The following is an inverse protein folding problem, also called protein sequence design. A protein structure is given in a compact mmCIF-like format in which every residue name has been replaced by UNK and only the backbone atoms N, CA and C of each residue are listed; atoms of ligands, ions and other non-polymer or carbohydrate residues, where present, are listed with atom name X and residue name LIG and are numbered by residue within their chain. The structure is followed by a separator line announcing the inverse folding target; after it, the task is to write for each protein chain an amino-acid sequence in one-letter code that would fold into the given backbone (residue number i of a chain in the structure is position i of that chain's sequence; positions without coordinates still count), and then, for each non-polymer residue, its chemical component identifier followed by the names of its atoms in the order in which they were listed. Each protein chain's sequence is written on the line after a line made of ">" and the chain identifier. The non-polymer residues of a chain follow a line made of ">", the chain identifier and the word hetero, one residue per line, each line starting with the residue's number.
data_IF_074422061619
#
_entry.id   IF_074422061619
#
_cell.length_a   1.000
_cell.length_b   1.000
_cell.length_c   1.000
_cell.angle_alpha   90.00
_cell.angle_beta   90.00
_cell.angle_gamma   90.00
#
_symmetry.space_group_name_H-M   'P 1'
#
loop_
_entity.id
_entity.type
_entity.pdbx_description
1 polymer ?
#
# COMPACT_ATOMS: atom_id res chain seq x y z
N UNK A 1 19.94 -1.35 10.00
CA UNK A 1 19.84 -0.38 8.76
C UNK A 1 19.18 -1.37 7.13
N UNK A 2 17.74 -0.92 7.04
CA UNK A 2 16.71 -1.61 6.10
C UNK A 2 15.86 -0.82 6.14
N UNK A 3 15.92 0.89 6.44
CA UNK A 3 14.87 1.56 5.34
C UNK A 3 15.40 1.95 4.47
N UNK A 4 16.79 1.60 3.71
CA UNK A 4 17.32 2.25 2.31
C UNK A 4 16.98 1.41 0.76
N UNK A 5 16.05 0.49 1.03
CA UNK A 5 15.82 -0.54 0.17
C UNK A 5 14.29 0.18 -0.78
N UNK A 6 13.69 1.39 0.40
CA UNK A 6 12.06 1.71 -0.19
C UNK A 6 12.52 2.68 -1.01
N UNK A 7 13.49 3.46 -0.78
CA UNK A 7 13.56 5.09 -1.39
C UNK A 7 14.42 5.02 -2.76
N UNK A 8 14.65 4.14 -3.17
CA UNK A 8 15.39 3.82 -4.51
C UNK A 8 14.98 3.58 -5.79
N UNK A 9 14.08 2.73 -5.42
CA UNK A 9 12.78 2.38 -6.73
C UNK A 9 11.93 2.76 -7.13
N UNK A 10 11.55 3.78 -6.72
CA UNK A 10 10.06 4.78 -6.33
C UNK A 10 10.69 6.06 -8.05
N UNK A 11 11.50 5.86 -8.04
CA UNK A 11 11.96 6.63 -9.64
C UNK A 11 11.61 5.63 -11.16
N UNK A 12 10.66 5.53 -11.55
CA UNK A 12 10.48 5.05 -12.88
C UNK A 12 9.09 4.00 -13.14
N UNK A 13 8.10 4.31 -12.76
CA UNK A 13 6.78 4.21 -14.18
C UNK A 13 6.13 5.18 -14.13
N UNK A 14 5.82 6.19 -14.56
CA UNK A 14 4.38 6.35 -15.17
C UNK A 14 3.92 5.52 -15.81
N UNK A 15 2.72 5.60 -15.43
CA UNK A 15 1.86 4.75 -16.64
C UNK A 15 0.35 5.08 -16.35
N UNK A 16 -0.27 6.08 -16.57
CA UNK A 16 -1.18 5.97 -16.96
C UNK A 16 -1.88 5.09 -17.32
N UNK A 17 -2.96 4.36 -16.74
CA UNK A 17 -3.98 3.64 -17.36
C UNK A 17 -5.31 3.94 -16.77
N UNK A 18 -6.08 4.45 -17.66
CA UNK A 18 -7.48 4.87 -17.29
C UNK A 18 -8.52 3.56 -16.43
N UNK A 19 -9.38 4.13 -15.69
CA UNK A 19 -10.15 3.11 -15.12
C UNK A 19 -10.79 1.83 -16.10
N UNK A 20 -10.60 1.03 -15.48
CA UNK A 20 -11.35 -0.11 -16.18
C UNK A 20 -11.44 -1.21 -14.64
N UNK A 21 -12.60 -1.73 -14.66
CA UNK A 21 -13.27 -2.72 -14.16
C UNK A 21 -12.65 -3.69 -13.16
N UNK A 22 -13.26 -3.69 -12.08
CA UNK A 22 -13.37 -4.94 -11.53
C UNK A 22 -13.99 -5.38 -10.77
N UNK A 23 -15.29 -5.54 -11.03
CA UNK A 23 -16.70 -6.20 -10.25
C UNK A 23 -16.32 -7.50 -9.83
N UNK A 24 -15.35 -7.60 -8.80
CA UNK A 24 -15.83 -9.03 -8.03
C UNK A 24 -16.52 -8.77 -6.98
N UNK A 25 -18.10 -9.08 -6.79
CA UNK A 25 -18.54 -9.20 -5.48
C UNK A 25 -18.55 -10.30 -4.82
N UNK A 26 -18.05 -10.13 -3.35
CA UNK A 26 -18.62 -10.99 -2.43
C UNK A 26 -17.31 -11.77 -1.60
N UNK A 27 -16.67 -10.67 -1.23
CA UNK A 27 -15.93 -10.68 0.41
C UNK A 27 -15.56 -9.48 0.83
N UNK A 28 -16.02 -8.74 2.04
CA UNK A 28 -15.72 -7.98 2.19
C UNK A 28 -14.25 -7.85 2.23
N UNK A 29 -13.79 -6.84 1.56
CA UNK A 29 -12.48 -6.53 1.01
C UNK A 29 -11.98 -5.71 1.71
N UNK A 30 -11.17 -6.24 2.39
CA UNK A 30 -10.54 -6.00 3.52
C UNK A 30 -9.22 -5.22 3.35
N UNK A 31 -9.39 -4.11 4.16
CA UNK A 31 -8.31 -3.27 4.50
C UNK A 31 -7.64 -2.67 5.02
N UNK A 32 -6.62 -2.97 5.09
CA UNK A 32 -5.35 -2.36 6.32
C UNK A 32 -5.14 -1.13 5.66
N UNK A 33 -5.23 -0.38 6.20
CA UNK A 33 -4.95 1.46 7.10
C UNK A 33 -3.83 1.60 8.09
N UNK A 34 -2.76 2.48 7.42
CA UNK A 34 -1.85 2.71 7.75
C UNK A 34 -1.40 4.14 7.93
N UNK A 35 -0.68 4.24 9.11
CA UNK A 35 -0.28 5.85 9.38
C UNK A 35 1.00 5.90 10.36
N UNK A 36 2.34 6.20 10.14
CA UNK A 36 3.10 6.60 10.61
C UNK A 36 4.06 7.98 10.02
N UNK A 37 4.51 8.34 11.59
CA UNK A 37 5.23 9.75 11.51
C UNK A 37 6.33 9.58 12.05
N UNK A 38 7.48 10.03 11.29
CA UNK A 38 8.72 9.92 11.95
C UNK A 38 9.58 11.28 11.46
N UNK A 39 9.63 11.72 12.34
CA UNK A 39 9.89 13.16 12.60
C UNK A 39 9.18 14.55 11.76
N UNK A 40 9.64 14.89 10.82
CA UNK A 40 8.84 15.75 9.82
C UNK A 40 8.48 14.84 8.65
N UNK A 41 8.61 14.02 8.41
CA UNK A 41 8.04 12.43 7.49
C UNK A 41 6.75 12.30 7.88
N UNK A 42 5.84 12.25 7.11
CA UNK A 42 4.37 11.95 7.50
C UNK A 42 3.89 10.77 6.35
N UNK A 43 3.74 9.25 6.57
CA UNK A 43 3.20 8.32 5.91
C UNK A 43 1.87 7.85 6.17
N UNK A 44 1.11 8.31 5.50
CA UNK A 44 -0.23 7.00 5.67
C UNK A 44 -0.40 6.55 4.37
N UNK A 45 -1.09 5.23 4.58
CA UNK A 45 -1.87 4.28 3.03
C UNK A 45 -2.76 3.49 3.83
N UNK A 46 -3.40 2.64 2.35
CA UNK A 46 -4.45 1.85 2.48
C UNK A 46 -4.00 0.86 2.01
N UNK A 47 -4.42 -0.31 2.26
CA UNK A 47 -3.76 -1.77 1.32
C UNK A 47 -4.86 -2.53 1.48
N UNK A 48 -5.58 -3.12 0.45
CA UNK A 48 -6.70 -3.89 -0.05
C UNK A 48 -6.27 -5.11 -0.14
N UNK A 49 -7.47 -6.06 -0.18
CA UNK A 49 -7.20 -7.58 -0.55
C UNK A 49 -7.86 -7.83 -2.10
N UNK A 50 -8.24 -7.27 -2.84
CA UNK A 50 -8.26 -6.72 -4.00
C UNK A 50 -7.25 -6.62 -4.80
N UNK A 51 -5.82 -6.48 -4.00
CA UNK A 51 -4.56 -6.10 -5.18
C UNK A 51 -4.27 -4.43 -4.95
N UNK A 52 -5.04 -3.61 -4.44
CA UNK A 52 -4.63 -2.20 -4.33
C UNK A 52 -4.06 -2.14 -3.20
N UNK A 53 -3.34 -0.75 -3.70
CA UNK A 53 -2.52 -0.16 -2.79
C UNK A 53 -2.39 1.59 -2.83
N UNK A 54 -2.53 2.14 -1.57
CA UNK A 54 -2.58 3.98 -2.06
C UNK A 54 -1.50 3.77 -0.87
N UNK A 55 -0.37 5.05 -0.68
CA UNK A 55 0.15 5.53 -0.08
C UNK A 55 0.12 7.12 0.09
N UNK A 56 0.19 8.39 1.18
CA UNK A 56 0.44 9.57 0.75
C UNK A 56 1.99 9.47 1.78
N UNK A 57 2.93 10.23 0.85
CA UNK A 57 4.22 10.38 1.65
C UNK A 57 4.17 12.22 1.66
N UNK A 58 4.66 12.51 2.75
CA UNK A 58 4.31 14.25 3.57
C UNK A 58 3.57 14.73 2.60
N UNK A 59 2.28 14.52 1.60
CA UNK A 59 0.96 15.43 1.42
C UNK A 59 1.08 14.83 -0.13
N UNK A 60 1.95 14.14 -0.88
CA UNK A 60 1.92 13.78 -2.04
C UNK A 60 1.63 12.17 -1.98
N UNK A 61 0.26 12.09 -2.90
CA UNK A 61 -0.44 10.32 -2.87
C UNK A 61 0.22 9.97 -4.00
N UNK A 62 0.38 8.61 -3.69
CA UNK A 62 0.52 7.55 -4.90
C UNK A 62 -0.37 6.26 -4.76
N UNK A 63 -0.70 5.41 -6.44
CA UNK A 63 -1.39 4.38 -5.93
C UNK A 63 -0.64 3.48 -6.61
N UNK A 64 -0.77 2.16 -6.54
CA UNK A 64 -0.44 1.12 -7.27
C UNK A 64 -1.28 -0.51 -6.85
N UNK A 65 -0.50 -1.49 -7.51
CA UNK A 65 -1.02 -2.97 -7.06
C UNK A 65 0.10 -3.57 -6.24
N UNK A 66 -0.14 -3.62 -5.11
CA UNK A 66 1.00 -4.58 -4.27
C UNK A 66 1.03 -6.48 -4.78
N UNK A 67 0.55 -6.55 -5.55
CA UNK A 67 0.20 -8.14 -6.16
C UNK A 67 2.03 -8.36 -7.35
N UNK A 68 2.57 -7.19 -7.42
CA UNK A 68 3.92 -7.22 -8.05
C UNK A 68 5.11 -7.41 -7.07
N UNK A 69 5.19 -6.99 -5.80
CA UNK A 69 5.50 -7.16 -4.70
C UNK A 69 5.54 -8.43 -3.94
N UNK A 70 4.26 -8.85 -3.96
CA UNK A 70 3.95 -9.69 -3.07
C UNK A 70 2.75 -11.08 -3.45
N UNK A 71 3.11 -11.97 -2.99
CA UNK A 71 2.40 -13.21 -3.65
C UNK A 71 0.99 -13.74 -2.61
N UNK A 72 0.73 -13.05 -1.91
CA UNK A 72 -0.66 -12.95 -0.81
C UNK A 72 -0.81 -11.68 0.06
N UNK A 73 -1.92 -11.73 0.06
CA UNK A 73 -3.05 -10.86 0.95
C UNK A 73 -2.19 -10.84 2.17
N UNK A 74 -2.26 -12.28 3.24
CA UNK A 74 -1.81 -12.51 4.32
C UNK A 74 -0.24 -12.21 4.45
N UNK A 75 0.18 -11.95 3.47
CA UNK A 75 1.74 -11.57 3.67
C UNK A 75 1.84 -10.22 3.72
N UNK A 76 1.10 -9.14 2.82
CA UNK A 76 0.66 -7.44 2.88
C UNK A 76 0.40 -7.68 4.17
N UNK A 77 -0.59 -8.20 5.11
CA UNK A 77 -1.51 -7.63 5.90
C UNK A 77 -0.68 -7.76 7.25
N UNK A 78 0.09 -8.88 7.20
CA UNK A 78 1.06 -9.21 8.54
C UNK A 78 1.83 -8.77 8.46
N UNK A 79 2.81 -7.84 7.05
CA UNK A 79 3.80 -6.81 7.18
C UNK A 79 3.21 -5.50 7.75
N UNK A 80 1.81 -5.17 7.10
CA UNK A 80 1.18 -3.95 7.64
C UNK A 80 0.73 -4.18 9.10
N UNK A 81 0.23 -5.06 9.92
CA UNK A 81 -0.22 -4.98 11.11
C UNK A 81 1.36 -5.06 11.84
N UNK A 82 2.48 -6.11 11.44
CA UNK A 82 3.49 -5.62 12.32
C UNK A 82 4.58 -5.08 12.33
N UNK A 83 4.87 -3.92 10.93
CA UNK A 83 6.19 -3.90 11.08
C UNK A 83 5.29 -1.78 11.47
N UNK A 84 4.21 -1.40 10.32
CA UNK A 84 3.26 -0.41 10.06
C UNK A 84 2.19 -0.04 11.59
N UNK A 85 2.17 -1.29 12.35
CA UNK A 85 0.89 -0.79 12.95
C UNK A 85 -0.32 -0.88 12.77
N UNK A 86 -0.70 -1.31 11.33
CA UNK A 86 -2.31 -1.16 10.67
C UNK A 86 -3.39 -1.67 11.14
N UNK A 87 -4.35 -1.02 11.45
CA UNK A 87 -5.35 -1.33 11.50
C UNK A 87 -6.60 -1.99 9.85
N UNK A 88 -7.12 -2.98 10.03
CA UNK A 88 -7.46 -3.87 8.94
C UNK A 88 -9.16 -4.12 9.40
N UNK A 89 -9.59 -3.77 8.35
CA UNK A 89 -11.43 -3.47 8.23
C UNK A 89 -12.13 -4.12 7.01
#
# INVERSE_FOLDING_TARGET
>A
MKIVKWTARLIGLIAIIASVESCKKEDPNECCTFSYSYGSYSISGKACQDGTFTYTYNGTSDSGTWTDDYDSWSEVKSLLVNDYGATCS
#
